data_IF_007682316486
#
_entry.id   IF_007682316486
#
_cell.length_a   1.000
_cell.length_b   1.000
_cell.length_c   1.000
_cell.angle_alpha   90.00
_cell.angle_beta   90.00
_cell.angle_gamma   90.00
#
_symmetry.space_group_name_H-M   'P 1'
#
loop_
_entity.id
_entity.type
_entity.pdbx_description
1 polymer ?
#
# COMPACT_ATOMS: atom_id res chain seq x y z
N UNK A 1 -13.00 -4.57 -5.29
CA UNK A 1 -12.92 -5.07 -5.86
C UNK A 1 -13.68 -6.65 -5.22
N UNK A 2 -15.05 -7.33 -5.62
CA UNK A 2 -15.30 -8.17 -5.17
C UNK A 2 -14.48 -9.29 -4.67
N UNK A 3 -14.78 -9.91 -3.26
CA UNK A 3 -14.20 -10.80 -2.52
C UNK A 3 -12.51 -10.42 -2.77
N UNK A 4 -11.83 -9.32 -2.82
CA UNK A 4 -10.66 -8.77 -3.05
C UNK A 4 -10.65 -7.69 -1.34
N UNK A 5 -9.64 -8.03 -0.71
CA UNK A 5 -9.30 -7.44 0.31
C UNK A 5 -7.95 -8.06 1.17
N UNK A 6 -7.70 -6.42 1.81
CA UNK A 6 -6.43 -6.88 3.25
C UNK A 6 -7.15 -7.53 4.47
N UNK A 7 -6.11 -8.37 4.43
CA UNK A 7 -6.72 -9.48 5.96
C UNK A 7 -5.86 -9.36 6.71
N UNK A 8 -4.61 -8.36 6.51
CA UNK A 8 -4.06 -8.35 8.53
C UNK A 8 -3.95 -7.00 8.48
N UNK A 9 -3.98 -6.24 9.74
CA UNK A 9 -3.94 -5.18 9.96
C UNK A 9 -2.74 -5.66 11.29
N UNK A 10 -1.83 -4.75 11.42
CA UNK A 10 -0.55 -4.57 12.78
C UNK A 10 -1.01 -4.32 14.01
N UNK A 11 -1.03 -5.12 15.60
CA UNK A 11 -1.33 -4.32 16.28
C UNK A 11 -0.99 -2.97 16.40
N UNK A 12 -2.10 -2.38 16.86
CA UNK A 12 -1.87 -0.87 17.36
C UNK A 12 -3.01 0.07 16.32
N UNK A 13 -3.15 -0.53 14.80
CA UNK A 13 -3.55 0.00 14.06
C UNK A 13 -4.93 -0.18 14.55
N UNK A 14 -5.85 1.22 13.44
CA UNK A 14 -7.13 1.14 13.23
C UNK A 14 -7.66 1.50 12.13
N UNK A 15 -8.88 1.27 11.44
CA UNK A 15 -8.82 2.00 10.57
C UNK A 15 -9.46 3.28 10.57
N UNK A 16 -9.89 3.81 9.63
CA UNK A 16 -9.98 5.46 9.91
C UNK A 16 -10.91 5.47 8.88
N UNK A 17 -12.36 5.27 8.73
CA UNK A 17 -13.76 4.64 7.67
C UNK A 17 -14.22 5.95 7.44
N UNK A 18 -13.84 6.73 7.83
CA UNK A 18 -14.21 8.56 7.73
C UNK A 18 -13.39 8.50 5.95
N UNK A 19 -12.28 8.21 6.15
CA UNK A 19 -10.64 8.28 5.08
C UNK A 19 -11.77 7.19 3.96
N UNK A 20 -12.37 6.13 4.17
CA UNK A 20 -11.95 5.72 3.22
C UNK A 20 -12.80 5.60 2.16
N UNK A 21 -12.67 5.05 1.19
CA UNK A 21 -13.63 4.54 -0.28
C UNK A 21 -13.69 3.10 -0.67
N UNK A 22 -15.29 2.84 -1.22
CA UNK A 22 -14.88 1.38 -1.41
C UNK A 22 -16.16 1.51 -2.43
N UNK A 23 -15.57 1.00 -3.45
CA UNK A 23 -16.61 0.69 -4.59
C UNK A 23 -16.09 -0.70 -5.49
N UNK A 24 -17.19 -1.31 -6.63
CA UNK A 24 -17.01 -2.86 -6.72
C UNK A 24 -15.73 -2.38 -7.56
N UNK A 25 -15.00 -1.42 -8.10
CA UNK A 25 -13.83 -1.37 -8.68
C UNK A 25 -12.92 -0.91 -8.15
N UNK A 26 -12.99 -0.53 -7.45
CA UNK A 26 -11.43 -0.15 -6.11
C UNK A 26 -11.82 0.00 -4.84
N UNK A 27 -10.88 0.24 -4.15
CA UNK A 27 -11.11 0.95 -2.54
C UNK A 27 -10.17 1.12 -2.11
N UNK A 28 -9.73 2.20 -0.75
CA UNK A 28 -8.81 2.91 -0.23
C UNK A 28 -9.22 2.62 1.03
N UNK A 29 -8.53 1.65 1.59
CA UNK A 29 -8.38 1.65 3.30
C UNK A 29 -7.25 2.36 4.18
N UNK A 30 -7.76 3.22 4.87
CA UNK A 30 -6.64 4.27 5.69
C UNK A 30 -6.65 3.58 7.31
N UNK A 31 -5.20 3.21 7.62
CA UNK A 31 -5.34 2.93 8.91
C UNK A 31 -4.63 3.86 9.46
N UNK A 32 -4.25 3.86 11.04
CA UNK A 32 -3.77 4.76 11.65
C UNK A 32 -3.61 4.05 12.78
N UNK A 33 -1.98 4.49 14.01
CA UNK A 33 -1.25 3.66 15.16
C UNK A 33 -1.42 4.93 15.94
N UNK A 34 -2.41 5.66 16.84
CA UNK A 34 -2.64 6.88 17.96
C UNK A 34 -1.65 6.93 18.61
N UNK A 35 -1.06 5.70 19.16
CA UNK A 35 0.35 5.41 20.33
C UNK A 35 1.39 5.82 19.64
N UNK A 36 2.06 5.78 18.24
CA UNK A 36 2.78 5.98 17.62
C UNK A 36 2.72 6.99 16.39
N UNK A 37 1.79 7.84 16.08
CA UNK A 37 1.56 8.19 14.87
C UNK A 37 2.09 7.89 13.76
N UNK A 38 2.10 6.45 13.60
CA UNK A 38 2.11 5.56 12.38
C UNK A 38 0.98 5.49 11.29
N UNK A 39 1.17 5.25 10.24
CA UNK A 39 -0.30 4.98 9.20
C UNK A 39 0.12 4.51 8.02
N UNK A 40 -0.71 3.83 7.48
CA UNK A 40 -0.16 3.66 6.03
C UNK A 40 -1.99 3.44 5.21
N UNK A 41 -1.64 2.90 3.86
CA UNK A 41 -3.19 3.30 3.40
C UNK A 41 -2.85 2.07 2.32
N UNK A 42 -4.27 1.16 1.67
CA UNK A 42 -4.03 0.18 1.24
C UNK A 42 -5.19 0.44 -0.13
N UNK A 43 -4.55 0.13 -0.84
CA UNK A 43 -5.36 0.97 -2.27
C UNK A 43 -5.22 -0.08 -3.75
N UNK A 44 -6.20 -0.56 -3.69
CA UNK A 44 -6.51 -1.82 -5.18
C UNK A 44 -7.67 -1.45 -6.03
N UNK A 45 -7.25 -1.21 -7.43
CA UNK A 45 -7.77 -0.82 -8.17
C UNK A 45 -7.78 -1.94 -9.62
N UNK A 46 -8.94 -1.98 -10.22
CA UNK A 46 -8.80 -2.74 -11.19
C UNK A 46 -8.55 -1.84 -12.07
N UNK A 47 -7.10 -2.96 -12.75
CA UNK A 47 -6.46 -2.12 -14.09
C UNK A 47 -7.18 -2.29 -15.39
N UNK A 48 -7.45 -0.27 -16.34
CA UNK A 48 -7.89 -0.60 -17.21
C UNK A 48 -6.92 -0.34 -17.95
N UNK A 49 -7.65 -0.85 -19.71
CA UNK A 49 -6.65 -0.06 -20.95
C UNK A 49 -6.21 1.24 -20.86
N UNK A 50 -4.90 1.42 -21.12
CA UNK A 50 -4.48 2.33 -21.67
C UNK A 50 -3.90 2.99 -20.09
N UNK A 51 -4.41 2.95 -18.67
CA UNK A 51 -3.77 3.45 -17.81
C UNK A 51 -2.29 3.40 -17.25
N UNK A 52 -1.77 4.49 -16.89
CA UNK A 52 -0.63 3.76 -16.26
C UNK A 52 -0.22 4.98 -14.99
N UNK A 53 0.45 4.21 -14.37
CA UNK A 53 1.17 4.91 -13.24
C UNK A 53 2.46 5.08 -12.97
N UNK A 54 2.97 6.32 -13.11
CA UNK A 54 3.94 6.59 -12.79
C UNK A 54 4.27 7.63 -11.34
N UNK A 55 5.16 6.61 -10.74
CA UNK A 55 5.92 6.87 -9.46
C UNK A 55 7.40 7.70 -9.71
N UNK A 56 7.20 9.22 -10.23
CA UNK A 56 8.36 9.97 -10.02
C UNK A 56 8.52 11.00 -9.14
N UNK A 57 9.66 10.52 -7.85
CA UNK A 57 10.20 11.20 -6.80
C UNK A 57 11.36 11.00 -6.67
N UNK A 58 12.22 12.53 -7.04
CA UNK A 58 13.47 12.54 -6.76
C UNK A 58 13.95 11.95 -5.03
N UNK A 59 13.39 12.03 -4.32
CA UNK A 59 13.41 11.93 -2.78
C UNK A 59 13.30 10.09 -2.68
N UNK A 60 12.99 9.68 -3.97
CA UNK A 60 12.46 8.07 -3.78
C UNK A 60 13.20 6.88 -4.16
N UNK A 61 14.02 5.90 -3.86
CA UNK A 61 14.88 4.88 -3.91
C UNK A 61 13.89 3.84 -4.45
N UNK A 62 14.05 3.13 -5.34
CA UNK A 62 13.37 1.83 -5.98
C UNK A 62 13.92 0.99 -5.89
N UNK A 63 13.33 -0.01 -5.36
CA UNK A 63 13.93 -1.62 -5.71
C UNK A 63 12.91 -2.60 -6.01
N UNK A 64 13.39 -3.86 -6.67
CA UNK A 64 12.47 -5.09 -6.86
C UNK A 64 12.36 -5.99 -5.91
N UNK A 65 10.79 -6.47 -5.69
CA UNK A 65 11.11 -7.15 -4.41
C UNK A 65 9.90 -8.41 -4.86
N UNK A 66 8.99 -9.34 -3.97
CA UNK A 66 8.48 -10.35 -4.47
C UNK A 66 6.83 -9.76 -3.54
N UNK A 67 5.52 -10.13 -3.83
CA UNK A 67 4.78 -10.26 -2.74
C UNK A 67 3.88 -11.39 -2.73
N UNK A 68 4.45 -12.36 -2.76
CA UNK A 68 4.05 -14.17 -2.58
C UNK A 68 5.04 -13.87 -4.13
N UNK A 69 4.33 -14.46 -5.42
CA UNK A 69 5.31 -14.93 -6.29
C UNK A 69 4.81 -13.49 -7.20
N UNK A 70 4.59 -13.03 -6.99
CA UNK A 70 3.87 -11.26 -8.12
C UNK A 70 5.25 -10.75 -8.07
N UNK A 71 5.37 -10.15 -8.92
CA UNK A 71 6.52 -9.20 -9.00
C UNK A 71 6.17 -7.61 -8.43
N UNK A 72 6.57 -7.36 -7.60
CA UNK A 72 5.94 -5.96 -7.00
C UNK A 72 7.80 -5.38 -6.73
N UNK A 73 7.04 -3.91 -6.73
CA UNK A 73 8.46 -2.70 -6.68
C UNK A 73 8.15 -1.89 -5.32
N UNK A 74 9.09 -1.43 -4.19
CA UNK A 74 9.34 -0.99 -2.92
C UNK A 74 9.84 0.23 -3.39
N UNK A 75 9.72 1.88 -2.98
CA UNK A 75 9.98 2.46 -3.26
C UNK A 75 10.18 3.29 -1.49
N UNK A 76 11.17 3.45 -1.64
CA UNK A 76 11.49 4.00 0.21
C UNK A 76 12.33 5.67 -0.33
N UNK A 77 10.97 6.67 0.77
CA UNK A 77 10.88 7.96 0.49
C UNK A 77 11.83 8.45 1.85
N UNK A 78 12.83 9.50 1.52
CA UNK A 78 13.24 9.73 2.72
C UNK A 78 13.48 10.83 2.75
N UNK A 79 12.67 11.85 3.23
CA UNK A 79 13.03 13.23 3.29
C UNK A 79 13.26 14.08 4.72
N UNK A 80 13.85 15.33 4.68
CA UNK A 80 14.98 15.90 6.17
C UNK A 80 13.94 16.11 6.87
N UNK A 81 13.77 15.71 7.77
CA UNK A 81 12.78 15.85 9.28
C UNK A 81 11.63 15.01 9.02
N UNK A 82 11.54 13.87 8.40
CA UNK A 82 10.45 13.39 7.91
C UNK A 82 10.45 11.83 8.71
N UNK A 83 9.42 11.13 8.76
CA UNK A 83 9.53 9.34 8.84
C UNK A 83 10.01 8.80 7.52
N UNK A 84 10.85 7.77 7.46
CA UNK A 84 10.60 7.31 5.93
C UNK A 84 9.17 6.77 5.79
N UNK A 85 8.93 6.90 4.56
CA UNK A 85 7.61 6.30 4.18
C UNK A 85 8.34 5.05 2.76
N UNK A 86 7.28 4.25 3.00
CA UNK A 86 7.54 3.08 1.96
C UNK A 86 6.15 3.15 1.25
N UNK A 87 6.51 2.33 0.14
CA UNK A 87 5.19 2.58 -1.40
C UNK A 87 5.50 1.24 -1.80
N UNK A 88 4.53 0.70 -1.38
CA UNK A 88 4.88 -0.58 -2.55
C UNK A 88 3.75 -0.80 -3.60
N UNK A 89 4.13 -1.51 -4.65
CA UNK A 89 3.25 -1.40 -5.68
C UNK A 89 3.49 -2.57 -6.26
N UNK A 90 2.21 -3.83 -6.38
CA UNK A 90 2.35 -5.14 -7.36
C UNK A 90 0.81 -4.80 -8.15
N UNK A 91 1.14 -5.48 -9.22
CA UNK A 91 0.12 -6.02 -10.09
C UNK A 91 -0.64 -7.57 -9.59
N UNK A 92 -1.87 -8.51 -9.54
CA UNK A 92 -2.36 -9.38 -9.40
C UNK A 92 -3.73 -9.60 -10.01
N UNK A 93 -3.66 -10.54 -10.96
CA UNK A 93 -5.04 -10.90 -11.36
C UNK A 93 -5.81 -9.87 -11.69
N UNK A 94 -5.35 -8.85 -12.54
CA UNK A 94 -5.95 -7.74 -13.58
C UNK A 94 -5.88 -6.66 -11.84
N UNK A 95 -5.66 -6.16 -11.10
CA UNK A 95 -5.77 -5.70 -10.18
C UNK A 95 -4.70 -5.01 -9.64
N UNK A 96 -4.40 -3.70 -9.70
CA UNK A 96 -3.05 -2.83 -9.08
C UNK A 96 -3.62 -2.80 -7.52
N UNK A 97 -2.14 -2.96 -7.08
CA UNK A 97 -1.94 -3.00 -5.29
C UNK A 97 -1.34 -1.99 -5.16
N UNK A 98 -1.47 -1.11 -3.80
CA UNK A 98 -0.67 0.30 -3.86
C UNK A 98 -0.60 -0.17 -1.79
N UNK A 99 0.77 0.05 -1.44
CA UNK A 99 0.35 0.27 0.09
C UNK A 99 1.37 1.67 0.17
N UNK A 100 0.95 2.27 0.90
CA UNK A 100 1.76 3.28 1.57
C UNK A 100 1.59 4.34 2.58
N UNK A 101 3.02 4.16 3.32
CA UNK A 101 2.76 4.45 4.77
C UNK A 101 4.26 4.56 5.65
N UNK A 102 4.22 5.13 6.86
CA UNK A 102 5.74 5.25 7.28
C UNK A 102 5.56 4.22 8.51
N UNK A 103 4.77 3.37 8.36
CA UNK A 103 5.31 1.88 9.49
C UNK A 103 6.88 1.33 8.62
N UNK A 104 6.94 0.21 9.51
CA UNK A 104 8.24 -0.57 9.08
C UNK A 104 8.49 -1.02 7.89
N UNK A 105 9.34 -1.20 6.89
CA UNK A 105 9.34 -2.24 5.93
C UNK A 105 8.54 -3.62 5.97
N UNK A 106 9.24 -4.16 6.88
CA UNK A 106 8.54 -5.58 7.19
C UNK A 106 7.17 -5.61 7.20
N UNK A 107 6.54 -4.96 8.51
CA UNK A 107 5.15 -4.52 8.43
C UNK A 107 4.80 -4.24 7.08
N UNK A 108 5.12 -3.49 6.22
CA UNK A 108 4.25 -3.01 5.05
C UNK A 108 4.59 -4.27 3.70
N UNK A 109 5.49 -4.95 4.00
CA UNK A 109 5.80 -6.53 3.10
C UNK A 109 4.28 -7.54 3.71
N UNK A 110 4.37 -7.39 5.04
CA UNK A 110 3.28 -8.24 5.56
C UNK A 110 1.83 -8.12 5.29
N UNK A 111 1.95 -6.74 4.93
CA UNK A 111 0.34 -6.43 4.51
C UNK A 111 0.12 -7.02 3.29
N UNK A 112 0.98 -6.77 2.30
CA UNK A 112 1.11 -6.86 1.09
C UNK A 112 0.55 -8.28 1.05
N UNK A 113 1.45 -9.59 1.36
CA UNK A 113 1.14 -10.63 1.60
C UNK A 113 -0.49 -11.35 1.83
N UNK A 114 -0.66 -10.41 2.68
CA UNK A 114 -2.39 -10.51 3.26
C UNK A 114 -3.19 -9.55 2.70
N UNK A 115 -3.05 -9.24 1.22
CA UNK A 115 -3.91 -8.61 0.03
C UNK A 115 -4.39 -9.52 -1.23
N UNK A 116 -5.41 -10.13 -0.85
CA UNK A 116 -6.02 -10.96 -1.68
C UNK A 116 -7.81 -10.97 -1.89
#
# INVERSE_FOLDING_TARGET
PNGYSDHYVPDGFERDREQEFESAENFLHVYSSKGSGKGYTVRCSIIQPGQQSSFDNEHTTYENVKVGDADATLGTSVEKNSDTVYILSWERGGVSNTIMGNTSRDEIMRIAENVF
#
